data_IF_929424332015
#
_entry.id   IF_929424332015
#
_cell.length_a   1.000
_cell.length_b   1.000
_cell.length_c   1.000
_cell.angle_alpha   90.00
_cell.angle_beta   90.00
_cell.angle_gamma   90.00
#
_symmetry.space_group_name_H-M   'P 1'
#
loop_
_entity.id
_entity.type
_entity.pdbx_description
1 polymer ?
#
# COMPACT_ATOMS: atom_id res chain seq x y z
N UNK A 1 -7.31 -9.31 -16.58
CA UNK A 1 -6.56 -8.48 -15.54
C UNK A 1 -7.64 -7.13 -15.92
N UNK A 2 -7.55 -6.38 -16.97
CA UNK A 2 -7.99 -5.47 -17.26
C UNK A 2 -8.33 -5.79 -18.86
N UNK A 3 -8.69 -4.11 -19.81
CA UNK A 3 -9.22 -3.91 -20.92
C UNK A 3 -7.79 -4.26 -21.85
N UNK A 4 -6.48 -4.18 -21.39
CA UNK A 4 -5.36 -4.46 -21.61
C UNK A 4 -4.44 -4.51 -21.05
N UNK A 5 -4.72 -5.36 -20.03
CA UNK A 5 -3.68 -5.61 -19.09
C UNK A 5 -4.20 -7.23 -18.88
N UNK A 6 -2.51 -7.92 -18.49
CA UNK A 6 -2.91 -9.33 -18.88
C UNK A 6 -1.75 -9.86 -17.88
N UNK A 7 -2.18 -11.21 -17.63
CA UNK A 7 -1.23 -12.00 -16.45
C UNK A 7 -0.32 -13.14 -16.90
N UNK A 8 0.95 -13.44 -16.16
CA UNK A 8 1.73 -14.88 -16.53
C UNK A 8 1.86 -15.66 -14.98
N UNK A 9 2.00 -16.83 -14.89
CA UNK A 9 2.45 -17.17 -13.64
C UNK A 9 3.28 -18.28 -14.10
N UNK A 10 4.49 -17.89 -13.68
CA UNK A 10 5.83 -18.54 -13.58
C UNK A 10 6.94 -19.03 -12.33
N UNK A 11 7.08 -19.68 -12.07
CA UNK A 11 8.46 -19.64 -10.83
C UNK A 11 7.60 -18.94 -9.43
N UNK A 12 6.34 -19.51 -9.34
CA UNK A 12 5.82 -18.61 -8.30
C UNK A 12 5.89 -17.44 -8.37
N UNK A 13 6.25 -17.03 -9.42
CA UNK A 13 5.96 -15.14 -9.86
C UNK A 13 4.62 -14.82 -10.53
N UNK A 14 3.74 -14.12 -10.14
CA UNK A 14 2.49 -13.51 -10.88
C UNK A 14 3.14 -12.44 -11.25
N UNK A 15 2.93 -12.13 -12.67
CA UNK A 15 3.10 -10.99 -13.46
C UNK A 15 2.08 -10.39 -14.22
N UNK A 16 1.82 -9.12 -13.46
CA UNK A 16 0.90 -8.35 -14.44
C UNK A 16 1.58 -7.55 -15.76
N UNK A 17 1.07 -7.66 -16.98
CA UNK A 17 1.74 -6.73 -17.81
C UNK A 17 0.47 -6.11 -19.07
N UNK A 18 1.35 -4.82 -20.06
CA UNK A 18 0.04 -4.19 -20.72
C UNK A 18 0.43 -2.87 -20.58
N UNK A 19 -1.09 -2.57 -20.89
CA UNK A 19 -1.62 -1.10 -20.68
C UNK A 19 -2.59 -0.43 -20.14
N UNK A 20 -2.52 0.22 -19.03
CA UNK A 20 -3.88 0.16 -18.63
C UNK A 20 -4.19 0.24 -16.88
N UNK A 21 -5.54 0.17 -16.38
CA UNK A 21 -6.07 0.14 -15.41
C UNK A 21 -6.50 -1.72 -14.99
N UNK A 22 -5.63 -2.57 -14.10
CA UNK A 22 -6.45 -3.71 -13.36
C UNK A 22 -7.87 -3.60 -13.01
N UNK A 23 -8.38 -4.22 -13.36
CA UNK A 23 -9.91 -4.75 -13.11
C UNK A 23 -10.06 -4.94 -11.62
N UNK A 24 -10.63 -3.78 -11.16
CA UNK A 24 -11.38 -4.40 -9.52
C UNK A 24 -11.76 -5.65 -9.12
N UNK A 25 -11.21 -5.95 -8.66
CA UNK A 25 -11.90 -7.79 -7.34
C UNK A 25 -12.89 -7.46 -6.90
N UNK A 26 -13.28 -6.43 -6.60
CA UNK A 26 -14.69 -5.77 -5.50
C UNK A 26 -15.01 -4.87 -5.91
N UNK A 27 -16.42 -3.98 -5.93
CA UNK A 27 -16.50 -2.91 -5.96
C UNK A 27 -17.63 -2.40 -4.25
N UNK A 28 -17.65 -1.44 -3.72
CA UNK A 28 -18.28 -1.42 -2.59
C UNK A 28 -17.33 -1.28 -1.34
N UNK A 29 -17.73 -1.35 -0.10
CA UNK A 29 -16.73 -1.48 1.25
C UNK A 29 -16.90 -2.59 1.21
N UNK A 30 -16.06 -3.06 2.11
CA UNK A 30 -15.43 -4.56 2.76
C UNK A 30 -15.07 -4.87 4.18
N UNK A 31 -15.20 -5.61 5.00
CA UNK A 31 -14.73 -5.89 6.29
C UNK A 31 -13.51 -6.98 5.84
N UNK A 32 -12.63 -7.29 7.53
CA UNK A 32 -12.08 -7.97 7.73
C UNK A 32 -12.71 -9.63 7.52
N UNK A 33 -13.69 -9.84 7.76
CA UNK A 33 -14.81 -11.17 7.86
C UNK A 33 -15.20 -11.19 6.72
N UNK A 34 -15.55 -10.32 5.48
CA UNK A 34 -16.10 -10.48 4.10
C UNK A 34 -14.81 -10.41 2.76
N UNK A 35 -13.91 -9.93 3.25
CA UNK A 35 -12.98 -9.48 2.06
C UNK A 35 -12.73 -10.85 1.30
N UNK A 36 -12.65 -11.50 1.83
CA UNK A 36 -12.10 -13.56 1.11
C UNK A 36 -13.39 -13.94 -0.06
N UNK A 37 -14.39 -13.31 0.58
CA UNK A 37 -15.52 -13.75 -0.28
C UNK A 37 -15.51 -12.77 -1.58
N UNK A 38 -15.57 -11.45 -1.16
CA UNK A 38 -15.30 -10.73 -2.35
C UNK A 38 -14.14 -10.80 -3.34
N UNK A 39 -13.06 -11.43 -3.11
CA UNK A 39 -12.04 -11.51 -4.09
C UNK A 39 -12.13 -13.00 -4.27
N UNK A 40 -12.73 -13.84 -4.53
CA UNK A 40 -13.00 -15.02 -5.60
C UNK A 40 -12.62 -15.17 -6.42
N UNK A 41 -13.23 -14.48 -7.17
CA UNK A 41 -13.44 -13.96 -8.93
C UNK A 41 -12.30 -13.49 -9.45
N UNK A 42 -11.20 -13.24 -8.54
CA UNK A 42 -9.66 -13.12 -9.53
C UNK A 42 -9.47 -13.84 -10.55
N UNK A 43 -9.05 -13.48 -11.65
CA UNK A 43 -8.82 -14.50 -12.78
C UNK A 43 -7.75 -14.83 -13.05
N UNK A 44 -6.65 -14.92 -11.83
CA UNK A 44 -5.44 -15.34 -11.29
C UNK A 44 -5.77 -16.43 -9.50
N UNK A 45 -7.21 -16.25 -9.57
CA UNK A 45 -7.46 -16.94 -8.22
C UNK A 45 -6.69 -18.48 -7.89
N UNK A 46 -6.87 -19.25 -9.00
CA UNK A 46 -6.16 -20.84 -8.83
C UNK A 46 -4.54 -20.64 -8.38
N UNK A 47 -3.61 -19.55 -8.78
CA UNK A 47 -2.76 -19.11 -8.24
C UNK A 47 -2.21 -18.75 -7.16
N UNK A 48 -3.47 -18.09 -6.41
CA UNK A 48 -2.96 -16.97 -5.45
C UNK A 48 -2.67 -18.04 -4.01
N UNK A 49 -3.12 -19.00 -3.93
CA UNK A 49 -1.66 -19.95 -2.55
C UNK A 49 -0.61 -20.06 -3.27
N UNK A 50 -0.19 -20.33 -4.36
CA UNK A 50 1.46 -20.67 -4.53
C UNK A 50 2.34 -19.27 -5.12
N UNK A 51 1.26 -18.16 -5.31
CA UNK A 51 2.24 -16.86 -5.78
C UNK A 51 3.34 -16.65 -4.27
N UNK A 52 4.61 -16.51 -4.46
CA UNK A 52 5.32 -15.86 -3.84
C UNK A 52 5.96 -14.43 -4.04
N UNK A 53 5.96 -14.40 -5.15
CA UNK A 53 6.53 -12.73 -6.30
C UNK A 53 5.35 -12.15 -6.63
N UNK A 54 5.45 -11.28 -6.51
CA UNK A 54 4.22 -10.42 -7.75
C UNK A 54 5.25 -9.18 -8.38
N UNK A 55 5.18 -9.17 -9.55
CA UNK A 55 5.66 -7.71 -10.44
C UNK A 55 4.43 -7.26 -11.89
N UNK A 56 4.29 -5.96 -10.88
CA UNK A 56 3.51 -5.56 -11.84
C UNK A 56 4.68 -4.27 -12.61
N UNK A 57 4.29 -5.13 -14.10
CA UNK A 57 5.18 -3.99 -15.45
C UNK A 57 5.09 -2.91 -15.64
N UNK A 58 5.64 -2.08 -16.37
CA UNK A 58 5.65 -0.76 -17.23
C UNK A 58 4.26 -0.83 -17.80
N UNK A 59 3.80 0.20 -17.45
CA UNK A 59 2.73 0.19 -18.74
C UNK A 59 1.13 0.16 -17.72
N UNK A 60 0.81 -0.49 -16.59
CA UNK A 60 -0.04 -0.71 -15.66
C UNK A 60 -0.18 0.54 -15.25
N UNK A 61 -1.34 1.36 -15.26
CA UNK A 61 -1.26 2.72 -14.42
C UNK A 61 -1.88 2.49 -12.51
N UNK A 62 -2.45 1.36 -12.67
CA UNK A 62 -3.55 1.09 -11.66
C UNK A 62 -3.78 0.11 -11.08
N UNK A 63 -3.11 -0.34 -9.76
CA UNK A 63 -3.44 -1.77 -9.60
C UNK A 63 -5.13 -2.04 -8.68
N UNK A 64 -5.67 -2.55 -9.12
CA UNK A 64 -7.37 -2.67 -8.98
C UNK A 64 -7.67 -3.12 -7.51
N UNK A 65 -9.03 -2.85 -7.02
CA UNK A 65 -9.18 -3.16 -5.95
C UNK A 65 -8.87 -4.89 -5.46
N UNK A 66 -8.31 -5.03 -4.00
CA UNK A 66 -8.41 -6.17 -3.74
C UNK A 66 -7.13 -6.80 -4.52
N UNK A 67 -7.08 -6.71 -5.79
CA UNK A 67 -6.11 -7.39 -6.67
C UNK A 67 -5.27 -8.41 -5.71
N UNK A 68 -4.40 -8.24 -5.06
CA UNK A 68 -3.57 -9.27 -4.01
C UNK A 68 -3.61 -9.30 -3.16
N UNK A 69 -5.09 -9.10 -2.85
CA UNK A 69 -5.46 -9.18 -1.35
C UNK A 69 -5.41 -10.65 -0.66
N UNK A 70 -5.28 -10.92 0.56
CA UNK A 70 -5.21 -12.22 1.59
C UNK A 70 -4.11 -13.73 0.16
N UNK A 71 -2.78 -13.13 -0.40
CA UNK A 71 -2.22 -13.68 -0.75
C UNK A 71 -0.98 -14.92 0.51
N UNK A 72 -1.24 -16.15 0.47
CA UNK A 72 -1.01 -16.41 2.08
C UNK A 72 0.56 -16.55 1.84
N UNK A 73 1.47 -16.84 0.63
CA UNK A 73 3.09 -17.07 0.33
C UNK A 73 3.40 -15.92 -0.31
N UNK A 74 2.83 -14.79 -0.15
CA UNK A 74 3.49 -13.93 -1.11
C UNK A 74 4.55 -12.98 0.03
N UNK A 75 5.96 -13.13 -0.50
CA UNK A 75 6.92 -12.36 0.34
C UNK A 75 7.19 -10.79 -0.28
N UNK A 76 7.29 -10.73 -1.44
CA UNK A 76 7.86 -9.83 -2.45
C UNK A 76 6.57 -9.06 -3.44
N UNK A 77 6.81 -7.95 -3.67
CA UNK A 77 6.37 -6.98 -4.41
C UNK A 77 7.32 -6.06 -5.41
N UNK A 78 7.23 -6.07 -6.87
CA UNK A 78 7.84 -4.68 -7.28
C UNK A 78 6.26 -4.10 -8.16
N UNK A 79 6.22 -3.25 -7.53
CA UNK A 79 4.80 -2.55 -7.78
C UNK A 79 4.85 -0.78 -8.81
N UNK A 80 4.14 -0.54 -9.56
CA UNK A 80 3.80 0.42 -9.94
C UNK A 80 2.59 0.97 -10.21
N UNK A 81 2.74 2.15 -10.40
CA UNK A 81 1.09 2.97 -10.76
C UNK A 81 0.44 3.31 -9.46
N UNK A 82 -1.02 3.76 -9.15
CA UNK A 82 -1.63 3.94 -8.39
C UNK A 82 -2.08 2.37 -7.24
N UNK A 83 -2.63 2.60 -6.19
CA UNK A 83 -2.72 1.42 -5.41
C UNK A 83 -4.16 1.45 -5.14
N UNK A 84 -5.13 0.34 -5.42
CA UNK A 84 -6.56 0.67 -5.35
C UNK A 84 -6.89 0.10 -4.29
N UNK A 85 -7.69 0.07 -3.24
CA UNK A 85 -8.81 -0.35 -2.39
C UNK A 85 -8.16 -1.77 -1.93
N UNK A 86 -7.28 -2.11 -0.40
CA UNK A 86 -7.32 -3.38 -0.13
C UNK A 86 -6.21 -4.33 -0.96
N UNK A 87 -5.68 -3.45 -2.28
CA UNK A 87 -4.69 -4.37 -3.30
C UNK A 87 -4.14 -5.37 -2.15
N UNK A 88 -3.31 -4.78 -1.42
CA UNK A 88 -2.16 -6.18 -0.40
C UNK A 88 -2.76 -6.71 0.54
N UNK A 89 -4.24 -6.34 1.25
CA UNK A 89 -5.11 -6.55 2.59
C UNK A 89 -4.70 -8.28 2.73
N UNK A 90 -4.06 -8.00 4.02
CA UNK A 90 -3.93 -9.26 4.66
C UNK A 90 -2.79 -10.20 3.96
N UNK A 91 -1.91 -9.50 3.63
CA UNK A 91 -0.72 -10.43 2.58
C UNK A 91 0.50 -10.63 3.90
N UNK A 92 0.13 -11.32 4.70
CA UNK A 92 0.58 -11.55 6.16
C UNK A 92 1.73 -12.33 5.84
N UNK A 93 2.62 -12.64 4.99
CA UNK A 93 4.16 -13.17 4.89
C UNK A 93 4.69 -11.74 3.75
N UNK A 94 4.14 -10.70 3.47
CA UNK A 94 4.65 -9.59 2.23
C UNK A 94 5.80 -9.12 3.44
N UNK A 95 6.96 -8.89 2.70
CA UNK A 95 8.15 -9.13 3.47
C UNK A 95 8.70 -7.63 3.17
N UNK A 96 8.90 -7.44 1.78
CA UNK A 96 9.31 -6.44 1.01
C UNK A 96 8.82 -5.91 -0.14
N UNK A 97 8.58 -4.59 -0.08
CA UNK A 97 8.13 -3.83 -1.66
C UNK A 97 8.36 -3.14 -1.89
N UNK A 98 8.64 -3.28 -3.34
CA UNK A 98 9.71 -2.06 -3.97
C UNK A 98 8.63 -1.26 -5.37
N UNK A 99 8.14 0.01 -4.72
CA UNK A 99 7.38 0.44 -5.44
C UNK A 99 8.14 1.79 -6.28
N UNK A 100 7.61 1.73 -7.41
CA UNK A 100 8.59 2.50 -8.70
C UNK A 100 7.30 3.18 -9.26
N UNK A 101 7.67 4.44 -9.56
CA UNK A 101 7.11 4.82 -10.77
C UNK A 101 5.39 5.75 -9.72
N UNK A 102 5.26 5.73 -8.79
CA UNK A 102 3.71 6.38 -7.75
C UNK A 102 2.65 7.24 -8.35
N UNK A 103 1.65 7.05 -8.59
CA UNK A 103 0.83 7.77 -9.51
C UNK A 103 -0.44 8.05 -8.42
N UNK A 104 -0.69 9.26 -7.92
CA UNK A 104 -2.41 9.96 -7.30
C UNK A 104 -2.35 9.08 -6.01
N UNK A 105 -3.19 8.15 -5.22
CA UNK A 105 -3.60 7.86 -4.33
C UNK A 105 -3.53 6.31 -4.17
N UNK A 106 -2.53 6.29 -2.98
CA UNK A 106 -2.94 4.87 -2.49
C UNK A 106 -4.08 4.79 -1.83
N UNK A 107 -4.83 3.64 -1.97
CA UNK A 107 -6.54 4.05 -1.61
C UNK A 107 -6.59 3.09 -0.36
N UNK A 108 -7.73 3.25 0.27
CA UNK A 108 -8.21 2.62 1.44
C UNK A 108 -7.30 1.12 1.90
N UNK A 109 -6.75 1.10 3.22
CA UNK A 109 -6.23 -0.20 3.65
C UNK A 109 -4.87 -1.12 2.81
N UNK A 110 -4.81 -0.32 1.62
CA UNK A 110 -3.99 -1.22 0.37
C UNK A 110 -2.91 -2.08 1.04
N UNK A 111 -2.01 -1.57 2.16
CA UNK A 111 -1.39 -2.72 2.40
C UNK A 111 -1.44 -3.02 4.38
N UNK A 112 -3.13 -2.98 4.43
CA UNK A 112 -3.21 -3.02 5.86
C UNK A 112 -3.22 -4.64 6.46
N UNK A 113 -3.10 -4.90 7.85
CA UNK A 113 -2.65 -6.55 8.42
C UNK A 113 -1.07 -7.27 7.44
N UNK A 114 -0.51 -6.46 6.35
CA UNK A 114 0.57 -6.98 5.87
C UNK A 114 1.78 -7.00 7.47
N UNK A 115 1.40 -8.12 8.40
CA UNK A 115 2.32 -8.47 9.39
C UNK A 115 3.87 -8.49 9.42
N UNK A 116 4.29 -8.68 8.39
CA UNK A 116 5.62 -9.04 8.02
C UNK A 116 6.65 -8.13 7.39
N UNK A 117 5.48 -7.15 6.90
CA UNK A 117 6.50 -5.95 5.96
C UNK A 117 6.98 -4.86 6.94
N UNK A 118 8.80 -4.68 6.51
CA UNK A 118 9.39 -4.33 7.49
C UNK A 118 9.84 -2.59 6.87
N UNK A 119 9.75 -2.72 5.68
CA UNK A 119 10.48 -1.19 5.05
C UNK A 119 9.57 -0.91 4.02
N UNK A 120 9.20 0.47 3.53
CA UNK A 120 8.30 1.19 2.29
C UNK A 120 9.01 2.08 1.95
N UNK A 121 9.25 2.23 0.95
CA UNK A 121 9.82 3.45 -0.01
C UNK A 121 8.84 3.71 -0.54
N UNK A 122 7.93 4.76 -0.17
CA UNK A 122 7.00 5.40 -1.67
C UNK A 122 7.01 6.05 -2.63
N UNK A 123 6.93 5.68 -3.39
CA UNK A 123 7.21 6.11 -5.11
C UNK A 123 6.62 7.16 -5.02
N UNK A 124 7.63 8.50 -5.73
CA UNK A 124 7.52 9.66 -6.10
C UNK A 124 6.05 9.48 -7.58
N UNK A 125 5.22 10.65 -7.08
CA UNK A 125 3.85 10.96 -7.73
C UNK A 125 2.94 10.38 -7.09
N UNK A 126 3.31 9.89 -5.90
CA UNK A 126 2.36 9.24 -4.76
C UNK A 126 1.39 10.58 -4.30
N UNK A 127 0.14 11.30 -4.37
CA UNK A 127 -0.06 12.42 -3.72
C UNK A 127 -0.82 12.55 -1.83
N UNK A 128 -1.39 11.25 -2.37
CA UNK A 128 -2.04 11.02 -0.94
C UNK A 128 -2.06 8.95 -0.45
N UNK A 129 -1.74 9.57 1.08
CA UNK A 129 -2.15 8.08 1.54
C UNK A 129 -3.63 8.13 2.24
N UNK A 130 -4.85 7.04 1.30
CA UNK A 130 -6.22 7.26 2.25
C UNK A 130 -5.81 6.26 3.62
N UNK A 131 -7.33 6.32 4.18
CA UNK A 131 -7.18 5.84 5.36
C UNK A 131 -6.67 4.24 5.40
N UNK A 132 -6.29 3.58 6.90
CA UNK A 132 -5.99 2.73 7.08
C UNK A 132 -4.73 1.83 6.43
N UNK A 133 -3.93 2.65 5.48
CA UNK A 133 -2.81 2.38 4.28
C UNK A 133 -1.86 1.12 4.86
N UNK A 134 -1.49 1.28 6.04
CA UNK A 134 -0.51 0.55 6.49
C UNK A 134 -1.50 -0.42 8.19
N UNK A 135 -2.30 0.18 8.32
CA UNK A 135 -2.79 -0.83 9.78
C UNK A 135 -2.31 -2.01 10.06
N UNK A 136 -2.09 -2.56 10.92
CA UNK A 136 -1.75 -3.69 11.69
C UNK A 136 -0.07 -3.86 11.21
N UNK A 137 0.51 -3.30 10.48
CA UNK A 137 1.53 -3.56 9.86
C UNK A 137 3.01 -3.87 11.11
N UNK A 138 2.46 -4.61 11.80
CA UNK A 138 3.38 -5.10 13.24
C UNK A 138 4.56 -4.96 13.09
N UNK A 139 5.07 -5.46 11.68
CA UNK A 139 6.44 -5.38 12.03
C UNK A 139 7.32 -4.23 11.08
N UNK A 140 6.10 -3.32 10.84
CA UNK A 140 6.74 -1.90 9.67
C UNK A 140 7.70 -1.02 10.82
N UNK A 141 8.95 -0.98 10.50
CA UNK A 141 9.72 -0.28 10.95
C UNK A 141 10.51 1.02 10.54
N UNK A 142 10.37 1.18 8.91
CA UNK A 142 10.84 2.26 8.39
C UNK A 142 9.96 2.71 7.03
N UNK A 143 9.39 3.64 6.81
CA UNK A 143 8.41 4.44 5.47
C UNK A 143 9.45 5.35 5.62
N UNK A 144 9.27 5.74 4.13
CA UNK A 144 9.66 6.61 3.89
C UNK A 144 8.70 7.81 3.21
N UNK A 145 8.28 8.71 3.12
CA UNK A 145 7.28 9.30 2.04
C UNK A 145 8.18 10.19 0.91
N UNK A 146 7.59 10.25 -0.26
CA UNK A 146 8.30 10.82 -1.12
C UNK A 146 7.89 12.68 -1.06
N UNK A 147 8.50 13.40 -2.32
CA UNK A 147 8.35 14.97 -2.34
C UNK A 147 7.16 15.51 -2.47
N UNK A 148 6.14 14.15 -3.49
CA UNK A 148 5.00 14.62 -3.65
C UNK A 148 3.76 14.11 -2.75
N UNK A 149 3.75 13.25 -1.92
CA UNK A 149 2.89 13.46 -0.61
C UNK A 149 2.34 14.83 -0.29
N UNK A 150 1.15 15.23 -0.08
CA UNK A 150 0.26 16.08 0.53
C UNK A 150 -0.94 15.73 1.90
N UNK A 151 -1.11 14.50 1.59
CA UNK A 151 -2.43 14.19 2.56
C UNK A 151 -1.58 12.74 3.48
N UNK A 152 -2.14 12.71 4.34
CA UNK A 152 -2.32 11.07 5.46
C UNK A 152 -3.43 10.89 5.95
N UNK A 153 -4.30 10.05 5.71
CA UNK A 153 -5.49 9.74 6.15
C UNK A 153 -5.63 9.08 7.58
N UNK A 154 -6.86 8.81 8.29
CA UNK A 154 -7.24 8.32 8.89
C UNK A 154 -6.44 7.08 9.44
N UNK A 155 -6.03 6.56 10.88
CA UNK A 155 -5.88 5.88 11.28
C UNK A 155 -4.46 5.01 10.55
N UNK A 156 -3.71 5.55 9.57
CA UNK A 156 -3.18 5.37 8.25
C UNK A 156 -2.14 4.35 8.66
N UNK A 157 -1.48 4.25 10.53
CA UNK A 157 -0.43 3.13 11.19
C UNK A 157 -0.92 2.90 12.01
N UNK A 158 -2.33 2.68 12.39
CA UNK A 158 -2.80 1.85 13.71
C UNK A 158 -2.31 0.61 13.39
N UNK A 159 -2.12 0.16 15.08
CA UNK A 159 -1.14 -1.05 15.69
C UNK A 159 0.17 -1.09 15.03
N UNK A 160 0.69 -0.40 14.51
CA UNK A 160 2.10 -0.21 14.23
C UNK A 160 2.72 0.05 15.18
N UNK A 161 4.16 -0.30 15.26
CA UNK A 161 5.17 -0.45 16.58
C UNK A 161 6.58 0.04 16.37
N UNK A 162 7.37 0.77 17.22
CA UNK A 162 8.15 0.99 16.75
C UNK A 162 8.90 1.74 15.04
N UNK A 163 7.91 2.06 14.67
CA UNK A 163 7.93 2.68 13.12
C UNK A 163 8.60 3.89 13.36
N UNK A 164 9.86 4.16 12.37
CA UNK A 164 10.23 5.61 11.83
C UNK A 164 9.64 5.83 10.50
N UNK A 165 8.86 6.84 10.40
CA UNK A 165 8.12 7.57 9.37
C UNK A 165 8.91 8.65 9.15
N UNK A 166 9.99 8.66 7.57
CA UNK A 166 10.90 9.94 7.13
C UNK A 166 9.92 10.74 6.03
N UNK A 167 9.95 12.04 6.23
CA UNK A 167 9.00 12.80 5.23
C UNK A 167 10.23 13.65 4.68
N UNK A 168 9.48 13.69 3.32
CA UNK A 168 10.51 14.73 2.53
C UNK A 168 9.46 15.29 2.02
N UNK A 169 8.33 15.65 1.48
CA UNK A 169 7.62 16.30 0.92
C UNK A 169 6.95 17.52 2.29
N UNK A 170 6.48 18.32 1.77
CA UNK A 170 5.26 19.35 2.51
C UNK A 170 3.63 18.42 2.72
N UNK A 171 3.39 18.37 3.90
CA UNK A 171 2.38 17.53 4.30
C UNK A 171 1.62 18.85 4.75
N UNK A 172 0.48 18.46 3.89
CA UNK A 172 -1.06 19.85 3.84
C UNK A 172 -2.28 19.21 4.96
N UNK A 173 -2.05 18.32 4.37
CA UNK A 173 -3.45 17.30 5.14
C UNK A 173 -3.17 16.19 5.93
N UNK A 174 -2.93 16.14 7.21
CA UNK A 174 -3.11 14.99 8.57
C UNK A 174 -3.63 14.99 8.95
N UNK A 175 -4.62 13.52 8.98
CA UNK A 175 -5.95 13.67 9.72
C UNK A 175 -5.19 13.15 10.93
N UNK A 176 -6.02 14.07 12.08
CA UNK A 176 -5.42 13.84 13.65
C UNK A 176 -5.16 12.36 14.23
N UNK A 177 -6.31 11.70 13.75
CA UNK A 177 -6.15 9.92 14.22
C UNK A 177 -4.87 9.10 13.24
N UNK A 178 -4.31 9.58 12.33
CA UNK A 178 -3.26 9.24 10.87
C UNK A 178 -2.30 8.15 12.18
N UNK A 179 -2.06 8.37 13.21
CA UNK A 179 -1.12 7.82 13.91
C UNK A 179 -1.65 7.00 15.49
N UNK A 180 -3.01 7.44 15.58
CA UNK A 180 -3.48 6.36 16.21
C UNK A 180 -3.22 5.20 17.07
N UNK A 181 -2.64 4.83 18.61
CA UNK A 181 -2.66 3.64 18.77
C UNK A 181 -1.31 3.09 18.21
N UNK A 182 -0.36 4.24 17.48
CA UNK A 182 1.02 3.59 16.93
C UNK A 182 2.11 3.91 18.50
N UNK A 183 2.76 3.03 18.77
CA UNK A 183 4.02 3.01 20.05
C UNK A 183 5.11 3.30 18.90
N UNK A 184 5.45 4.35 19.99
CA UNK A 184 7.30 4.51 19.72
C UNK A 184 7.40 5.08 18.01
N UNK A 185 6.53 5.70 17.64
CA UNK A 185 6.70 6.76 16.27
C UNK A 185 7.37 7.76 16.45
N UNK A 186 8.60 7.56 15.54
CA UNK A 186 9.39 8.79 15.15
C UNK A 186 9.38 9.35 14.15
N UNK A 187 8.78 10.67 13.79
CA UNK A 187 8.86 11.39 12.49
C UNK A 187 10.28 11.85 12.52
N UNK A 188 10.67 11.65 10.97
CA UNK A 188 12.12 12.60 10.35
C UNK A 188 11.66 13.37 9.55
N UNK A 189 11.43 15.19 9.75
CA UNK A 189 11.59 15.85 8.43
C UNK A 189 12.64 16.00 7.86
N UNK A 190 13.18 15.40 6.48
CA UNK A 190 14.79 15.32 6.00
C UNK A 190 14.59 17.00 4.97
N UNK A 191 13.77 17.07 5.10
CA UNK A 191 13.92 18.58 3.74
C UNK A 191 13.17 19.69 4.54
N UNK A 192 13.67 20.88 3.78
CA UNK A 192 12.36 22.05 4.91
C UNK A 192 11.31 22.25 4.19
N UNK A 193 11.30 21.69 3.28
CA UNK A 193 8.86 21.70 2.41
C UNK A 193 8.91 20.73 3.56
N UNK A 194 9.40 19.81 4.08
CA UNK A 194 8.88 18.68 5.08
C UNK A 194 8.76 19.68 6.63
N UNK A 195 9.74 20.63 7.04
CA UNK A 195 9.56 21.23 7.66
C UNK A 195 8.61 22.26 7.89
N UNK A 196 8.64 22.50 6.98
CA UNK A 196 6.89 23.45 6.39
C UNK A 196 5.52 22.67 6.78
N UNK A 197 5.35 21.62 6.87
CA UNK A 197 4.53 21.02 7.35
C UNK A 197 4.16 20.28 9.02
N UNK A 198 4.98 20.76 9.56
CA UNK A 198 5.29 20.27 11.11
C UNK A 198 4.07 20.82 11.86
N UNK A 199 3.66 22.03 11.65
CA UNK A 199 2.22 22.46 12.07
C UNK A 199 1.19 21.12 12.19
N UNK A 200 0.84 20.81 10.62
CA UNK A 200 -0.21 20.15 10.23
C UNK A 200 -0.19 18.35 11.24
N UNK A 201 1.44 17.96 10.99
CA UNK A 201 2.01 16.86 12.00
C UNK A 201 1.52 16.52 13.44
N UNK A 202 1.94 17.66 14.01
CA UNK A 202 2.13 18.01 15.54
C UNK A 202 0.55 17.36 16.06
N UNK A 203 -0.59 18.01 14.84
CA UNK A 203 -1.80 17.53 15.79
C UNK A 203 -2.38 16.10 15.57
N UNK A 204 -1.53 15.16 14.89
CA UNK A 204 -1.92 14.05 14.86
C UNK A 204 -1.14 13.12 15.61
N UNK A 205 0.25 13.21 16.13
CA UNK A 205 1.10 12.89 17.36
C UNK A 205 0.91 12.88 18.76
#
# INVERSE_FOLDING_TARGET
CGTNVYYRFSNNTLTIFGKGAMKNCFTGSFTSKNIKSKIKNRIYQKYASKVVNVVVEQGVTKIGNGAFACMPKLKTARIQGSIGTAAFWGCTNLEKVTYVNGKGTMEFACFAECKKLKNIVIAEGVSAMDKSCFANCKKLKKVELPTTLKSIGEICFFGCSNVTVTIKGKITKCDVYAFYKVRNCKIVLKTAAAKKGKKVLAKAL
#
